data_IF_818332401234
#
_entry.id   IF_818332401234
#
_cell.length_a   1.000
_cell.length_b   1.000
_cell.length_c   1.000
_cell.angle_alpha   90.00
_cell.angle_beta   90.00
_cell.angle_gamma   90.00
#
_symmetry.space_group_name_H-M   'P 1'
#
loop_
_entity.id
_entity.type
_entity.pdbx_description
1 polymer ?
#
# COMPACT_ATOMS: atom_id res chain seq x y z
N UNK A 1 -10.65 -6.34 14.95
CA UNK A 1 -10.10 -4.68 15.00
C UNK A 1 -9.39 -4.25 13.80
N UNK A 2 -8.23 -5.04 14.28
CA UNK A 2 -6.95 -4.99 13.15
C UNK A 2 -7.05 -5.06 11.45
N UNK A 3 -8.15 -5.88 10.75
CA UNK A 3 -8.50 -6.12 9.06
C UNK A 3 -9.48 -4.73 9.14
N UNK A 4 -9.97 -3.67 9.46
CA UNK A 4 -10.85 -2.62 9.66
C UNK A 4 -10.06 -1.36 9.44
N UNK A 5 -8.75 -1.47 9.80
CA UNK A 5 -7.59 -0.18 9.85
C UNK A 5 -6.90 -0.63 8.57
N UNK A 6 -6.80 -1.79 8.30
CA UNK A 6 -5.94 -2.02 6.96
C UNK A 6 -6.86 -1.96 5.87
N UNK A 7 -8.14 -1.95 5.55
CA UNK A 7 -8.82 -1.21 4.53
C UNK A 7 -8.86 -0.20 4.59
N UNK A 8 -9.33 0.28 5.61
CA UNK A 8 -9.02 1.98 5.29
C UNK A 8 -7.95 2.30 4.99
N UNK A 9 -6.83 1.90 5.32
CA UNK A 9 -5.57 2.26 4.96
C UNK A 9 -5.06 1.65 3.02
N UNK A 10 -5.60 0.61 3.33
CA UNK A 10 -6.01 0.54 1.19
C UNK A 10 -6.73 1.71 0.42
N UNK A 11 -7.73 2.12 0.85
CA UNK A 11 -8.81 2.89 0.71
C UNK A 11 -7.87 3.89 0.11
N UNK A 12 -7.47 4.62 1.24
CA UNK A 12 -6.62 6.51 0.85
C UNK A 12 -5.10 6.14 0.09
N UNK A 13 -4.85 4.81 -0.05
CA UNK A 13 -3.69 4.56 -1.03
C UNK A 13 -4.64 4.43 -2.37
N UNK A 14 -5.76 4.15 -2.46
CA UNK A 14 -6.69 4.11 -3.64
C UNK A 14 -6.38 5.28 -4.07
N UNK A 15 -7.36 6.23 -3.27
CA UNK A 15 -7.86 7.42 -3.38
C UNK A 15 -6.62 8.19 -4.26
N UNK A 16 -5.34 8.53 -3.38
CA UNK A 16 -4.42 9.23 -3.61
C UNK A 16 -3.69 8.58 -4.97
N UNK A 17 -3.84 7.22 -5.35
CA UNK A 17 -3.11 6.76 -6.67
C UNK A 17 -4.02 7.46 -7.78
N UNK A 18 -5.35 7.51 -7.68
CA UNK A 18 -6.35 7.47 -8.39
C UNK A 18 -6.32 9.25 -8.70
N UNK A 19 -5.84 10.39 -7.38
CA UNK A 19 -6.02 11.80 -7.78
C UNK A 19 -4.61 11.91 -8.77
N UNK A 20 -3.82 11.27 -8.64
CA UNK A 20 -2.29 11.06 -9.40
C UNK A 20 -2.50 11.02 -10.92
N UNK A 21 -3.49 10.05 -10.97
CA UNK A 21 -4.08 9.67 -12.64
C UNK A 21 -3.63 8.24 -12.70
N UNK A 22 -3.49 7.26 -11.77
CA UNK A 22 -3.17 6.40 -11.99
C UNK A 22 -4.59 5.18 -12.04
N UNK A 23 -4.49 4.22 -12.56
CA UNK A 23 -5.75 3.55 -12.78
C UNK A 23 -5.10 1.92 -12.04
N UNK A 24 -6.40 1.82 -11.07
CA UNK A 24 -5.82 1.30 -9.71
C UNK A 24 -7.12 -0.31 -9.85
N UNK A 25 -6.38 -1.59 -9.57
CA UNK A 25 -6.62 -2.35 -9.36
C UNK A 25 -6.90 -3.13 -8.03
N UNK A 26 -8.19 -3.72 -7.29
CA UNK A 26 -7.93 -4.16 -6.21
C UNK A 26 -8.72 -5.62 -6.28
N UNK A 27 -8.57 -6.97 -6.64
CA UNK A 27 -8.23 -7.89 -6.61
C UNK A 27 -9.95 -8.80 -5.52
N UNK A 28 -10.20 -8.98 -6.18
CA UNK A 28 -11.02 -9.95 -5.20
C UNK A 28 -10.95 -10.89 -4.05
N UNK A 29 -11.05 -10.48 -3.25
CA UNK A 29 -10.93 -11.01 -1.71
C UNK A 29 -9.40 -11.20 -1.51
N UNK A 30 -8.44 -12.23 -0.26
CA UNK A 30 -7.54 -12.10 -0.12
C UNK A 30 -6.12 -13.51 -0.39
N UNK A 31 -6.44 -13.59 -1.75
CA UNK A 31 -5.76 -14.91 -2.03
C UNK A 31 -4.71 -14.42 -3.11
N UNK A 32 -4.19 -13.25 -3.17
CA UNK A 32 -3.70 -12.85 -3.55
C UNK A 32 -2.29 -12.07 -2.90
N UNK A 33 -1.19 -12.32 -3.30
CA UNK A 33 0.29 -11.70 -2.24
C UNK A 33 0.62 -10.74 -1.77
N UNK A 34 -0.53 -9.48 -2.85
CA UNK A 34 -0.55 -8.39 -2.66
C UNK A 34 -1.86 -7.52 -2.60
N UNK A 35 -1.85 -6.49 -2.14
CA UNK A 35 -3.64 -5.96 -1.70
C UNK A 35 -4.01 -5.03 -2.96
N UNK A 36 -3.16 -4.31 -3.92
CA UNK A 36 -3.52 -3.48 -5.05
C UNK A 36 -2.63 -3.71 -6.35
N UNK A 37 -2.87 -3.36 -7.41
CA UNK A 37 -2.36 -3.44 -8.76
C UNK A 37 -2.41 -1.87 -9.10
N UNK A 38 -1.26 -1.33 -9.28
CA UNK A 38 -1.67 -0.29 -9.99
C UNK A 38 -0.85 0.09 -11.35
N UNK A 39 -1.70 0.44 -12.66
CA UNK A 39 -1.51 0.84 -13.72
C UNK A 39 -0.85 2.78 -14.12
N UNK A 40 0.45 2.81 -14.62
CA UNK A 40 0.91 4.01 -15.23
C UNK A 40 1.18 3.97 -16.57
N UNK A 41 0.82 4.27 -17.46
CA UNK A 41 0.95 4.08 -18.81
C UNK A 41 1.35 2.61 -19.49
N UNK A 42 0.50 1.72 -19.14
CA UNK A 42 0.69 -0.14 -19.38
C UNK A 42 1.35 -0.65 -18.74
N UNK A 43 2.57 0.11 -17.85
CA UNK A 43 3.26 -0.57 -16.58
C UNK A 43 2.39 -0.79 -15.28
N UNK A 44 2.15 -2.30 -14.94
CA UNK A 44 1.70 -2.41 -13.91
C UNK A 44 2.51 -3.04 -12.88
N UNK A 45 2.22 -2.19 -11.28
CA UNK A 45 2.63 -2.51 -10.18
C UNK A 45 2.22 -3.17 -9.19
N UNK A 46 2.69 -4.27 -8.65
CA UNK A 46 2.11 -4.86 -7.52
C UNK A 46 2.22 -3.90 -6.37
N UNK A 47 1.22 -3.57 -5.35
CA UNK A 47 1.69 -2.89 -4.37
C UNK A 47 1.06 -4.01 -2.81
N UNK A 48 1.90 -4.14 -1.89
CA UNK A 48 1.76 -4.42 -0.64
C UNK A 48 1.69 -3.40 0.26
N UNK A 49 0.54 -3.00 1.04
CA UNK A 49 0.09 -1.74 2.05
C UNK A 49 0.62 -2.47 3.10
N UNK A 50 1.29 -1.60 3.98
CA UNK A 50 1.42 -1.86 5.05
C UNK A 50 1.15 -0.25 6.30
N UNK A 51 0.41 -1.00 7.59
CA UNK A 51 0.31 0.35 8.54
C UNK A 51 1.33 -0.14 9.52
N UNK A 52 2.07 1.06 9.90
CA UNK A 52 2.66 1.23 11.14
C UNK A 52 2.64 1.93 12.08
N UNK A 53 2.43 1.33 13.33
CA UNK A 53 1.90 2.63 14.49
C UNK A 53 2.95 3.01 15.65
N UNK A 54 4.15 2.71 14.78
CA UNK A 54 5.57 3.66 15.27
C UNK A 54 5.30 4.74 15.62
N UNK A 55 5.48 5.25 17.26
CA UNK A 55 4.34 6.98 17.76
C UNK A 55 4.90 8.01 16.76
N UNK A 56 4.52 8.48 16.46
CA UNK A 56 4.57 10.38 16.56
C UNK A 56 5.45 11.06 17.81
N UNK A 57 6.51 10.66 17.41
CA UNK A 57 7.84 11.73 18.14
C UNK A 57 7.20 12.85 17.59
N UNK A 58 7.61 14.15 18.43
CA UNK A 58 7.05 15.72 17.70
C UNK A 58 7.26 16.24 16.42
N UNK A 59 8.03 15.29 15.66
CA UNK A 59 8.96 15.76 14.86
C UNK A 59 8.34 15.05 13.17
N UNK A 60 7.35 14.97 13.05
CA UNK A 60 6.75 14.49 11.42
C UNK A 60 5.78 15.40 10.89
N UNK A 61 5.64 16.66 10.71
CA UNK A 61 4.93 17.42 9.93
C UNK A 61 4.50 17.05 8.57
N UNK A 62 4.74 15.90 8.16
CA UNK A 62 4.60 15.15 7.01
C UNK A 62 3.89 13.61 7.23
N UNK A 63 2.21 14.31 7.16
CA UNK A 63 1.28 13.36 7.27
C UNK A 63 1.38 12.43 5.57
N UNK A 64 1.91 12.45 4.60
CA UNK A 64 2.49 11.85 3.89
C UNK A 64 2.87 10.50 3.54
N UNK A 65 1.91 10.12 2.75
CA UNK A 65 2.36 8.57 2.13
C UNK A 65 3.66 8.48 1.85
N UNK A 66 4.52 7.68 2.17
CA UNK A 66 5.79 6.85 2.05
C UNK A 66 5.46 5.77 1.20
N UNK A 67 5.92 6.04 -0.15
CA UNK A 67 5.74 5.04 -1.06
C UNK A 67 7.56 4.61 -0.91
N UNK A 68 7.68 3.26 -0.64
CA UNK A 68 9.20 2.19 -0.68
C UNK A 68 8.60 1.73 -2.04
N UNK A 69 9.69 1.88 -2.64
CA UNK A 69 9.72 0.65 -3.70
C UNK A 69 10.58 0.12 -3.35
N UNK A 70 10.47 -1.89 -3.27
CA UNK A 70 11.29 -2.99 -2.34
C UNK A 70 11.06 -3.78 -3.68
N UNK A 71 12.48 -4.39 -4.18
CA UNK A 71 12.53 -5.43 -4.96
C UNK A 71 13.12 -6.80 -4.13
N UNK A 72 12.39 -7.34 -3.87
CA UNK A 72 12.56 -8.49 -2.75
C UNK A 72 11.90 -9.78 -3.43
N UNK A 73 12.57 -11.46 -3.01
CA UNK A 73 11.29 -12.31 -3.15
C UNK A 73 10.83 -12.61 -2.12
N UNK A 74 9.45 -12.98 -2.30
CA UNK A 74 8.78 -13.63 -2.06
C UNK A 74 8.90 -14.28 -0.33
N UNK A 75 10.30 -14.49 -0.31
CA UNK A 75 10.40 -15.55 0.82
C UNK A 75 10.41 -14.42 1.92
N UNK A 76 9.46 -14.65 3.29
CA UNK A 76 9.19 -14.26 4.33
C UNK A 76 10.34 -14.69 5.12
N UNK A 77 11.49 -13.91 5.36
CA UNK A 77 12.51 -14.18 6.34
C UNK A 77 11.96 -14.23 7.62
N UNK A 78 11.30 -15.53 8.16
CA UNK A 78 11.13 -15.63 9.61
C UNK A 78 12.65 -14.82 10.79
N UNK A 79 12.60 -13.83 11.58
CA UNK A 79 13.75 -13.30 12.56
C UNK A 79 12.44 -14.52 13.58
#
# INVERSE_FOLDING_TARGET
MSKQIGFLNEMKVMVELLSQGFVVSKPQGDYCPYDLISDHKGILHRLQIKSTTRGAGPASRNRGLKVLAAKGSQQKIKL
#
